data_IF_952208981812
#
_entry.id   IF_952208981812
#
_cell.length_a   1.000
_cell.length_b   1.000
_cell.length_c   1.000
_cell.angle_alpha   90.00
_cell.angle_beta   90.00
_cell.angle_gamma   90.00
#
_symmetry.space_group_name_H-M   'P 1'
#
loop_
_entity.id
_entity.type
_entity.pdbx_description
1 polymer ?
#
# COMPACT_ATOMS: atom_id res chain seq x y z
N UNK A 1 -24.86 -17.52 34.47
CA UNK A 1 -24.49 -16.15 33.88
C UNK A 1 -23.07 -16.15 32.97
N UNK A 2 -23.88 -16.63 31.76
CA UNK A 2 -23.21 -16.58 30.25
C UNK A 2 -22.64 -15.06 29.79
N UNK A 3 -21.01 -14.66 30.21
CA UNK A 3 -20.96 -13.78 29.22
C UNK A 3 -21.36 -13.35 27.70
N UNK A 4 -22.68 -12.60 27.77
CA UNK A 4 -22.54 -11.67 26.70
C UNK A 4 -21.53 -11.12 25.79
N UNK A 5 -20.65 -10.99 26.60
CA UNK A 5 -19.17 -9.99 25.45
C UNK A 5 -18.54 -11.00 24.57
N UNK A 6 -18.18 -12.55 24.62
CA UNK A 6 -17.79 -13.32 23.89
C UNK A 6 -18.18 -13.20 22.52
N UNK A 7 -19.74 -13.18 22.54
CA UNK A 7 -20.43 -13.40 21.46
C UNK A 7 -19.94 -12.23 20.16
N UNK A 8 -20.03 -11.18 20.91
CA UNK A 8 -19.70 -9.71 19.87
C UNK A 8 -18.61 -9.74 18.96
N UNK A 9 -17.15 -10.34 19.53
CA UNK A 9 -15.71 -11.03 18.97
C UNK A 9 -15.27 -11.67 18.08
N UNK A 10 -16.21 -12.75 18.39
CA UNK A 10 -15.94 -13.82 17.13
C UNK A 10 -16.45 -13.51 16.11
N UNK A 11 -17.42 -12.58 15.45
CA UNK A 11 -17.43 -12.24 14.14
C UNK A 11 -17.00 -11.32 13.40
N UNK A 12 -15.64 -10.93 14.61
CA UNK A 12 -14.12 -9.93 13.99
C UNK A 12 -13.13 -10.67 13.78
N UNK A 13 -13.40 -12.29 13.91
CA UNK A 13 -12.36 -13.05 13.71
C UNK A 13 -12.18 -13.48 12.44
N UNK A 14 -10.75 -13.38 11.65
CA UNK A 14 -10.95 -13.56 10.31
C UNK A 14 -10.77 -15.23 9.77
N UNK A 15 -11.69 -15.30 9.09
CA UNK A 15 -11.68 -16.43 8.65
C UNK A 15 -10.11 -17.14 7.88
N UNK A 16 -9.58 -18.24 7.62
CA UNK A 16 -8.62 -17.98 7.59
C UNK A 16 -8.11 -17.72 5.56
N UNK A 17 -9.12 -18.06 5.19
CA UNK A 17 -8.78 -16.91 3.90
C UNK A 17 -8.38 -15.79 3.96
N UNK A 18 -9.04 -14.72 4.64
CA UNK A 18 -8.59 -13.72 4.98
C UNK A 18 -7.57 -13.53 5.34
N UNK A 19 -6.74 -13.99 6.48
CA UNK A 19 -5.55 -14.51 6.73
C UNK A 19 -4.84 -14.46 5.97
N UNK A 20 -4.50 -15.50 4.96
CA UNK A 20 -3.96 -16.15 4.13
C UNK A 20 -3.57 -14.22 2.81
N UNK A 21 -4.54 -13.76 2.12
CA UNK A 21 -4.89 -12.73 2.22
C UNK A 21 -4.52 -11.64 2.50
N UNK A 22 -4.18 -11.68 3.66
CA UNK A 22 -3.61 -10.13 4.60
C UNK A 22 -1.94 -10.77 4.88
N UNK A 23 -1.78 -11.90 4.37
CA UNK A 23 -0.58 -12.64 4.36
C UNK A 23 0.46 -11.87 2.98
N UNK A 24 -0.75 -12.49 2.01
CA UNK A 24 -0.01 -11.50 0.78
C UNK A 24 0.12 -10.20 0.54
N UNK A 25 -0.60 -9.30 1.43
CA UNK A 25 -1.05 -8.01 0.97
C UNK A 25 0.46 -7.54 2.16
N UNK A 26 0.33 -7.77 3.51
CA UNK A 26 1.39 -7.58 3.61
C UNK A 26 2.72 -7.34 3.20
N UNK A 27 3.47 -7.95 2.09
CA UNK A 27 4.59 -7.33 1.46
C UNK A 27 4.63 -5.61 0.88
N UNK A 28 3.52 -5.57 0.27
CA UNK A 28 3.03 -4.31 -0.58
C UNK A 28 2.85 -3.36 0.81
N UNK A 29 2.22 -3.24 1.77
CA UNK A 29 1.92 -2.65 2.90
C UNK A 29 3.63 -2.33 3.72
N UNK A 30 4.27 -3.36 3.51
CA UNK A 30 5.73 -3.12 4.38
C UNK A 30 6.24 -2.00 3.29
N UNK A 31 5.97 -1.53 1.92
CA UNK A 31 6.55 -1.47 0.81
C UNK A 31 6.00 0.35 1.67
N UNK A 32 4.78 0.42 1.71
CA UNK A 32 4.52 1.67 2.11
C UNK A 32 4.75 2.21 2.96
N UNK A 33 5.14 1.20 4.02
CA UNK A 33 5.44 1.70 5.54
C UNK A 33 6.98 2.36 4.94
N UNK A 34 7.40 1.75 4.48
CA UNK A 34 9.64 2.04 4.51
C UNK A 34 9.65 2.98 3.67
N UNK A 35 8.82 3.50 2.58
CA UNK A 35 8.85 4.77 1.52
C UNK A 35 8.39 5.90 2.57
N UNK A 36 7.68 5.81 3.35
CA UNK A 36 6.59 6.95 3.90
C UNK A 36 7.84 6.96 5.21
N UNK A 37 8.25 6.33 5.91
CA UNK A 37 9.55 5.95 6.73
C UNK A 37 10.59 6.81 6.58
N UNK A 38 10.71 6.41 5.05
CA UNK A 38 11.71 7.43 4.71
C UNK A 38 12.14 8.89 4.60
N UNK A 39 10.58 9.03 3.70
CA UNK A 39 10.44 10.44 3.38
C UNK A 39 10.17 11.54 4.81
N UNK A 40 9.40 10.67 5.83
CA UNK A 40 9.39 11.49 7.13
C UNK A 40 10.31 11.88 7.56
N UNK A 41 11.27 11.32 7.72
CA UNK A 41 13.00 11.65 8.30
C UNK A 41 13.43 12.00 7.29
N UNK A 42 13.46 12.30 6.36
CA UNK A 42 14.04 13.09 5.55
C UNK A 42 13.69 15.36 5.73
N UNK A 43 12.58 15.55 6.66
CA UNK A 43 13.18 16.78 7.15
C UNK A 43 12.00 17.46 6.07
N UNK A 44 12.94 17.58 4.96
CA UNK A 44 12.53 18.53 3.92
C UNK A 44 12.59 17.87 2.66
N UNK A 45 12.14 16.47 2.31
CA UNK A 45 12.97 16.34 0.88
C UNK A 45 12.76 16.98 -0.24
N UNK A 46 13.26 17.21 -1.25
CA UNK A 46 13.34 17.75 -2.29
C UNK A 46 12.84 16.84 -3.42
N UNK A 47 11.87 17.66 -4.15
CA UNK A 47 11.18 17.08 -5.74
C UNK A 47 12.27 15.97 -6.21
N UNK A 48 13.28 16.46 -6.21
CA UNK A 48 14.31 15.59 -6.92
C UNK A 48 14.49 13.93 -5.76
N UNK A 49 14.50 14.12 -5.05
CA UNK A 49 14.51 13.28 -3.83
C UNK A 49 13.33 12.35 -3.95
N UNK A 50 12.19 12.52 -3.87
CA UNK A 50 10.93 12.49 -3.88
C UNK A 50 10.48 10.89 -5.02
N UNK A 51 10.68 12.00 -6.56
CA UNK A 51 10.68 11.19 -7.80
C UNK A 51 11.21 10.06 -7.23
N UNK A 52 12.66 9.70 -7.71
CA UNK A 52 13.39 8.14 -7.24
C UNK A 52 12.23 7.29 -6.21
N UNK A 53 11.95 7.90 -5.00
CA UNK A 53 11.40 6.89 -4.44
C UNK A 53 9.70 6.41 -4.26
N UNK A 54 9.03 7.09 -5.26
CA UNK A 54 7.62 7.12 -6.03
C UNK A 54 8.16 6.26 -7.56
N UNK A 55 8.92 6.78 -7.93
CA UNK A 55 9.71 5.27 -9.17
C UNK A 55 9.60 4.36 -8.74
N UNK A 56 10.17 3.77 -7.48
CA UNK A 56 10.42 2.33 -7.05
C UNK A 56 9.35 1.58 -6.32
N UNK A 57 8.78 2.88 -6.00
CA UNK A 57 7.66 2.51 -5.55
C UNK A 57 6.35 1.64 -6.76
N UNK A 58 6.53 2.95 -7.43
CA UNK A 58 5.33 2.44 -8.88
C UNK A 58 5.51 1.40 -9.13
N UNK A 59 7.14 0.95 -9.83
CA UNK A 59 7.68 -0.12 -10.11
C UNK A 59 6.97 -1.69 -9.47
N UNK A 60 7.17 -1.50 -8.29
CA UNK A 60 6.38 -2.79 -7.58
C UNK A 60 5.32 -2.93 -7.20
N UNK A 61 4.31 -1.88 -7.84
CA UNK A 61 3.04 -2.17 -7.75
C UNK A 61 2.98 -2.92 -9.31
N UNK A 62 4.00 -2.05 -10.41
CA UNK A 62 3.29 -2.74 -11.63
C UNK A 62 3.68 -4.33 -11.60
N UNK A 63 4.77 -4.77 -10.72
CA UNK A 63 4.89 -5.83 -10.79
C UNK A 63 4.26 -6.83 -9.94
N UNK A 64 2.98 -6.12 -9.59
CA UNK A 64 2.19 -7.00 -8.69
C UNK A 64 0.95 -7.16 -9.47
N UNK A 65 0.55 -6.15 -10.09
CA UNK A 65 -0.15 -5.97 -11.08
C UNK A 65 0.21 -7.06 -12.19
N UNK A 66 0.77 -7.01 -12.54
CA UNK A 66 1.42 -8.21 -13.58
C UNK A 66 1.14 -10.02 -13.28
N UNK A 67 1.34 -9.80 -11.71
CA UNK A 67 1.34 -11.48 -11.07
C UNK A 67 0.42 -11.68 -11.12
N UNK A 68 0.34 -12.73 -12.22
CA UNK A 68 -1.27 -13.65 -12.05
C UNK A 68 -1.21 -14.79 -11.56
N UNK A 69 -0.02 -14.66 -10.41
CA UNK A 69 0.31 -15.75 -9.09
C UNK A 69 -0.72 -15.65 -7.94
N UNK A 70 -0.86 -14.24 -8.25
CA UNK A 70 -1.47 -14.02 -6.92
C UNK A 70 -3.05 -13.81 -6.43
N UNK A 71 -3.74 -13.50 -5.53
CA UNK A 71 -4.76 -13.59 -5.71
C UNK A 71 -5.79 -12.74 -6.00
N UNK A 72 -6.86 -13.07 -6.99
CA UNK A 72 -7.79 -12.09 -7.97
C UNK A 72 -8.06 -10.26 -7.48
N UNK A 73 -7.78 -10.43 -6.16
CA UNK A 73 -8.39 -8.89 -5.48
C UNK A 73 -6.57 -8.20 -4.84
N UNK A 74 -5.49 -8.81 -5.01
CA UNK A 74 -4.32 -8.36 -4.75
C UNK A 74 -4.15 -7.49 -5.87
N UNK A 75 -4.51 -7.71 -7.09
CA UNK A 75 -3.88 -6.96 -8.41
C UNK A 75 -4.91 -5.82 -8.64
N UNK A 76 -6.35 -5.31 -8.10
CA UNK A 76 -7.36 -4.58 -8.46
C UNK A 76 -6.83 -4.00 -6.82
N UNK A 77 -6.05 -4.29 -5.68
CA UNK A 77 -5.71 -3.67 -4.68
C UNK A 77 -4.47 -2.60 -5.30
N UNK A 78 -3.15 -3.66 -6.02
CA UNK A 78 -2.16 -3.27 -6.69
C UNK A 78 -2.91 -2.00 -7.52
N UNK A 79 -3.35 -1.86 -8.65
CA UNK A 79 -4.17 -0.97 -9.55
C UNK A 79 -4.75 0.17 -8.64
N UNK A 80 -5.32 -0.06 -7.96
CA UNK A 80 -6.12 1.07 -6.95
C UNK A 80 -4.87 1.89 -6.08
N UNK A 81 -3.87 1.36 -6.04
CA UNK A 81 -3.01 1.89 -4.85
C UNK A 81 -1.91 2.90 -6.15
N UNK A 82 -1.69 2.51 -7.53
CA UNK A 82 -1.19 3.08 -8.58
C UNK A 82 -1.82 4.26 -9.14
N UNK A 83 -3.41 4.05 -8.98
CA UNK A 83 -3.68 5.57 -9.36
C UNK A 83 -3.58 6.37 -8.04
N UNK A 84 -3.81 6.20 -7.40
CA UNK A 84 -3.58 7.14 -5.86
C UNK A 84 -1.95 7.66 -5.61
N UNK A 85 -1.22 6.73 -5.91
CA UNK A 85 0.17 7.43 -6.06
C UNK A 85 0.17 8.43 -6.90
N UNK A 86 -0.29 8.22 -8.41
CA UNK A 86 -0.54 9.05 -9.89
C UNK A 86 -1.09 10.66 -9.38
N UNK A 87 -1.90 10.04 -8.71
CA UNK A 87 -2.65 11.11 -8.21
C UNK A 87 -1.84 12.50 -7.50
N UNK A 88 -0.90 12.02 -6.48
CA UNK A 88 -0.39 12.78 -5.99
C UNK A 88 1.21 13.08 -6.77
N UNK A 89 1.49 12.29 -7.46
CA UNK A 89 2.51 12.50 -8.73
C UNK A 89 2.40 14.31 -9.69
N UNK A 90 1.02 13.73 -10.35
CA UNK A 90 0.53 14.86 -11.15
C UNK A 90 0.73 16.04 -10.38
N UNK A 91 0.70 16.27 -9.24
CA UNK A 91 0.34 17.48 -8.31
C UNK A 91 1.82 17.76 -8.18
N UNK A 92 3.11 16.98 -8.21
CA UNK A 92 4.65 17.57 -8.34
C UNK A 92 4.94 17.70 -9.52
N UNK A 93 4.11 17.52 -10.58
CA UNK A 93 4.65 18.16 -11.82
C UNK A 93 3.50 19.08 -12.20
N UNK A 94 2.93 19.70 -11.49
CA UNK A 94 2.31 20.82 -11.90
C UNK A 94 3.32 21.98 -10.47
N UNK A 95 3.77 21.53 -10.25
CA UNK A 95 4.97 22.36 -9.11
C UNK A 95 5.83 23.64 -10.11
N UNK A 96 5.78 24.78 -10.19
CA UNK A 96 6.16 25.77 -10.80
C UNK A 96 7.81 25.77 -9.88
N UNK A 97 8.10 24.97 -9.23
CA UNK A 97 9.30 24.95 -8.82
C UNK A 97 10.34 24.31 -9.44
N UNK A 98 10.19 23.82 -10.50
CA UNK A 98 10.59 23.48 -11.67
C UNK A 98 10.59 24.25 -12.88
#
# INVERSE_FOLDING_TARGET
KQSKGKKKLAKLKLLNKEWELMEELKPMLKNFQHVTKQLSELGCPLIADVIPVIDTLHDRLDALLNDFTKETIIRPSAAKASTIIDKYYAKMDDSKMY
#
